data_IF_582148515272
#
_entry.id   IF_582148515272
#
_cell.length_a   1.000
_cell.length_b   1.000
_cell.length_c   1.000
_cell.angle_alpha   90.00
_cell.angle_beta   90.00
_cell.angle_gamma   90.00
#
_symmetry.space_group_name_H-M   'P 1'
#
loop_
_entity.id
_entity.type
_entity.pdbx_description
1 polymer ?
#
# COMPACT_ATOMS: atom_id res chain seq x y z
N UNK A 1 35.38 32.23 10.74
CA UNK A 1 34.91 30.95 11.42
C UNK A 1 33.35 31.20 11.29
N UNK A 2 32.96 32.37 11.39
CA UNK A 2 31.60 32.26 11.41
C UNK A 2 30.38 31.19 10.55
N UNK A 3 31.47 31.86 9.16
CA UNK A 3 30.52 30.81 7.69
C UNK A 3 30.98 29.66 7.57
N UNK A 4 31.81 29.04 8.41
CA UNK A 4 31.86 27.70 8.24
C UNK A 4 31.14 26.89 9.34
N UNK A 5 30.95 27.19 10.37
CA UNK A 5 29.32 26.93 11.30
C UNK A 5 28.16 27.00 10.74
N UNK A 6 27.94 27.70 9.91
CA UNK A 6 26.83 28.18 9.30
C UNK A 6 26.48 27.13 8.30
N UNK A 7 27.24 26.97 7.21
CA UNK A 7 27.60 25.94 6.12
C UNK A 7 27.73 24.17 6.78
N UNK A 8 28.00 24.36 7.77
CA UNK A 8 28.19 23.27 8.41
C UNK A 8 27.03 22.57 9.22
N UNK A 9 25.86 23.72 9.73
CA UNK A 9 24.53 23.25 10.35
C UNK A 9 23.82 23.01 9.37
N UNK A 10 23.87 23.56 8.00
CA UNK A 10 22.98 23.32 6.47
C UNK A 10 23.07 22.14 6.32
N UNK A 11 24.23 21.58 5.67
CA UNK A 11 24.81 20.14 5.37
C UNK A 11 24.14 19.14 6.88
N UNK A 12 24.72 19.42 7.98
CA UNK A 12 24.16 18.02 8.93
C UNK A 12 22.21 18.31 9.00
N UNK A 13 21.54 19.81 9.06
CA UNK A 13 20.43 19.66 9.06
C UNK A 13 19.67 18.73 8.09
N UNK A 14 19.86 19.07 6.65
CA UNK A 14 19.46 18.46 5.36
C UNK A 14 19.69 16.96 5.13
N UNK A 15 21.02 16.37 6.10
CA UNK A 15 21.16 15.18 6.00
C UNK A 15 19.96 14.39 7.01
N UNK A 16 19.82 14.83 7.95
CA UNK A 16 18.70 14.99 9.08
C UNK A 16 17.45 14.29 8.64
N UNK A 17 17.17 15.80 8.13
CA UNK A 17 15.64 16.28 6.90
C UNK A 17 15.52 14.52 6.28
N UNK A 18 16.26 14.35 5.48
CA UNK A 18 16.60 13.04 3.84
C UNK A 18 16.32 11.91 4.64
N UNK A 19 17.19 11.62 6.20
CA UNK A 19 16.85 10.55 6.81
C UNK A 19 15.62 10.35 7.27
N UNK A 20 14.58 11.52 7.54
CA UNK A 20 13.93 10.96 7.62
C UNK A 20 12.14 11.14 6.84
N UNK A 21 12.67 11.52 5.83
CA UNK A 21 11.67 11.85 4.56
C UNK A 21 11.74 11.11 3.55
N UNK A 22 12.71 10.70 3.49
CA UNK A 22 12.81 9.07 2.79
C UNK A 22 12.41 7.99 2.90
N UNK A 23 11.69 8.03 4.35
CA UNK A 23 11.57 6.42 4.98
C UNK A 23 9.73 6.62 4.86
N UNK A 24 9.31 7.97 5.42
CA UNK A 24 7.97 8.50 4.78
C UNK A 24 7.24 8.09 3.98
N UNK A 25 8.10 8.74 2.53
CA UNK A 25 7.93 9.20 1.13
C UNK A 25 7.34 7.47 0.79
N UNK A 26 8.60 6.32 0.95
CA UNK A 26 8.54 5.33 0.86
C UNK A 26 7.39 3.97 1.44
N UNK A 27 6.59 5.05 2.32
CA UNK A 27 5.51 4.09 2.97
C UNK A 27 4.08 4.63 2.54
N UNK A 28 4.31 5.67 2.42
CA UNK A 28 2.98 6.44 1.49
C UNK A 28 3.06 5.87 0.06
N UNK A 29 4.38 5.93 -0.80
CA UNK A 29 4.24 5.18 -1.86
C UNK A 29 4.15 3.69 -2.01
N UNK A 30 4.53 2.93 -0.74
CA UNK A 30 4.11 1.35 -0.85
C UNK A 30 2.37 1.17 -0.54
N UNK A 31 1.74 1.88 0.20
CA UNK A 31 0.08 2.21 0.15
C UNK A 31 -0.15 2.60 -0.42
N UNK A 32 -0.03 3.37 -1.58
CA UNK A 32 -1.14 4.14 -2.48
C UNK A 32 -0.68 3.31 -3.46
N UNK A 33 1.08 2.57 -3.64
CA UNK A 33 0.87 1.14 -4.87
C UNK A 33 -0.20 -0.31 -4.94
N UNK A 34 -0.05 -0.06 -3.45
CA UNK A 34 -0.89 -0.97 -2.90
C UNK A 34 -2.52 -0.80 -2.79
N UNK A 35 -2.89 0.50 -2.64
CA UNK A 35 -4.44 0.72 -2.81
C UNK A 35 -4.81 0.96 -4.35
N UNK A 36 -3.84 1.15 -5.30
CA UNK A 36 -4.12 1.45 -6.98
C UNK A 36 -3.95 0.00 -7.71
N UNK A 37 -3.16 -1.27 -7.42
CA UNK A 37 -2.92 -2.03 -7.69
C UNK A 37 -4.53 -2.77 -7.62
N UNK A 38 -4.95 -2.76 -6.00
CA UNK A 38 -6.71 -3.80 -5.74
C UNK A 38 -7.50 -2.93 -7.16
N UNK A 39 -7.64 -1.27 -6.82
CA UNK A 39 -8.91 -1.18 -7.49
C UNK A 39 -8.44 -1.08 -9.11
N UNK A 40 -7.31 -1.75 -9.86
CA UNK A 40 -7.37 -1.75 -10.92
C UNK A 40 -7.93 -2.99 -11.45
N UNK A 41 -7.54 -4.52 -10.42
CA UNK A 41 -7.57 -5.30 -10.39
C UNK A 41 -9.23 -5.85 -10.42
N UNK A 42 -9.85 -5.40 -9.67
CA UNK A 42 -11.51 -5.00 -9.76
C UNK A 42 -12.36 -4.58 -11.03
N UNK A 43 -11.39 -3.51 -11.07
CA UNK A 43 -12.04 -2.72 -12.40
C UNK A 43 -11.92 -3.61 -14.03
N UNK A 44 -10.19 -3.93 -14.10
CA UNK A 44 -10.05 -5.08 -15.28
C UNK A 44 -11.28 -6.05 -14.90
N UNK A 45 -11.48 -7.10 -13.77
CA UNK A 45 -12.41 -7.77 -13.74
C UNK A 45 -13.73 -7.38 -13.72
N UNK A 46 -14.26 -6.43 -13.99
CA UNK A 46 -15.36 -6.14 -14.77
C UNK A 46 -15.72 -6.13 -15.72
N UNK A 47 -14.36 -5.21 -16.61
CA UNK A 47 -14.41 -4.85 -17.75
C UNK A 47 -14.25 -5.80 -18.93
N UNK A 48 -13.45 -7.13 -18.21
CA UNK A 48 -13.28 -8.11 -19.14
C UNK A 48 -14.36 -9.73 -19.31
N UNK A 49 -15.77 -9.55 -18.47
CA UNK A 49 -16.62 -10.37 -17.94
C UNK A 49 -15.82 -11.49 -17.28
N UNK A 50 -14.88 -11.69 -16.61
CA UNK A 50 -14.59 -12.41 -16.26
C UNK A 50 -15.56 -12.70 -14.71
N UNK A 51 -16.35 -12.42 -14.13
CA UNK A 51 -17.93 -12.55 -13.18
C UNK A 51 -18.75 -12.43 -13.79
N UNK A 52 -19.73 -13.28 -13.89
CA UNK A 52 -20.75 -13.54 -14.01
C UNK A 52 -21.80 -13.12 -13.76
N UNK A 53 -22.28 -11.73 -14.41
CA UNK A 53 -23.41 -10.83 -13.82
C UNK A 53 -24.82 -11.00 -13.40
N UNK A 54 -25.31 -12.05 -14.21
CA UNK A 54 -26.37 -13.20 -14.36
C UNK A 54 -26.72 -12.92 -12.90
N UNK A 55 -26.15 -13.46 -12.15
CA UNK A 55 -26.86 -13.88 -10.91
C UNK A 55 -27.03 -12.33 -9.79
N UNK A 56 -28.04 -12.14 -9.56
CA UNK A 56 -28.60 -10.85 -8.69
C UNK A 56 -28.44 -10.43 -7.49
N UNK A 57 -27.21 -11.20 -6.87
CA UNK A 57 -26.33 -10.93 -6.02
C UNK A 57 -24.84 -10.12 -5.91
N UNK A 58 -24.56 -10.39 -7.21
CA UNK A 58 -23.08 -9.80 -7.66
C UNK A 58 -23.05 -8.07 -6.80
N UNK A 59 -23.64 -7.33 -7.35
CA UNK A 59 -23.57 -5.84 -6.60
C UNK A 59 -23.61 -5.63 -5.47
N UNK A 60 -24.49 -6.38 -4.88
CA UNK A 60 -24.55 -6.44 -3.16
C UNK A 60 -23.40 -7.08 -2.86
N UNK A 61 -22.37 -8.55 -3.02
CA UNK A 61 -21.39 -8.93 -2.88
C UNK A 61 -20.53 -8.14 -3.20
N UNK A 62 -20.06 -7.30 -4.30
CA UNK A 62 -19.68 -5.93 -4.70
C UNK A 62 -18.90 -5.13 -3.60
N UNK A 63 -20.28 -4.41 -3.19
CA UNK A 63 -19.93 -3.56 -2.04
C UNK A 63 -19.60 -4.31 -0.58
N UNK A 64 -19.72 -5.33 -0.35
CA UNK A 64 -19.66 -6.13 1.02
C UNK A 64 -18.11 -6.67 0.79
N UNK A 65 -17.48 -7.35 -0.78
CA UNK A 65 -16.10 -7.30 -1.17
C UNK A 65 -15.12 -6.26 -1.04
N UNK A 66 -15.68 -4.67 -1.67
CA UNK A 66 -14.91 -3.45 -1.28
C UNK A 66 -14.51 -3.24 0.40
N UNK A 67 -15.44 -3.80 0.87
CA UNK A 67 -15.27 -3.66 1.94
C UNK A 67 -14.64 -4.18 2.94
N UNK A 68 -14.84 -5.88 2.65
CA UNK A 68 -13.33 -6.64 3.40
C UNK A 68 -12.16 -6.04 2.24
N UNK A 69 -12.04 -5.54 1.26
CA UNK A 69 -10.76 -5.19 0.84
C UNK A 69 -10.29 -4.50 1.35
N UNK A 70 -11.20 -2.98 1.59
CA UNK A 70 -10.69 -1.91 2.42
C UNK A 70 -10.27 -2.50 3.59
N UNK A 71 -10.65 -3.28 4.83
CA UNK A 71 -10.02 -2.98 6.21
C UNK A 71 -8.98 -3.99 5.98
N UNK A 72 -9.04 -4.59 4.87
CA UNK A 72 -7.79 -6.04 4.90
C UNK A 72 -6.56 -4.81 4.44
N UNK A 73 -7.04 -3.72 3.69
CA UNK A 73 -6.01 -2.98 3.31
C UNK A 73 -5.36 -2.13 4.25
N UNK A 74 -6.53 -1.09 4.90
CA UNK A 74 -6.20 -0.74 6.20
C UNK A 74 -4.84 -1.37 7.34
N UNK A 75 -5.38 -2.82 7.39
CA UNK A 75 -5.10 -3.74 8.62
C UNK A 75 -3.31 -3.49 7.65
N UNK A 76 -3.61 -4.00 6.92
CA UNK A 76 -1.69 -4.12 6.01
C UNK A 76 -1.30 -2.49 6.04
N UNK A 77 -1.92 -1.21 6.08
CA UNK A 77 -1.24 -0.27 6.39
C UNK A 77 -0.65 -0.07 7.22
N UNK A 78 -1.35 -0.27 8.77
CA UNK A 78 -0.82 -0.45 10.20
C UNK A 78 0.07 -1.26 10.03
N UNK A 79 -0.20 -1.89 9.61
CA UNK A 79 0.91 -3.53 9.86
C UNK A 79 2.46 -2.72 9.05
N UNK A 80 2.50 -2.45 7.74
CA UNK A 80 3.39 -1.31 7.59
C UNK A 80 3.87 -0.10 8.12
N UNK A 81 2.99 0.45 9.28
CA UNK A 81 3.97 1.21 9.79
C UNK A 81 4.71 0.76 10.83
N UNK A 82 4.70 -0.71 11.04
CA UNK A 82 5.46 -1.25 11.77
C UNK A 82 6.62 -1.52 11.46
N UNK A 83 7.36 -1.16 9.83
CA UNK A 83 8.35 -0.85 9.29
C UNK A 83 9.41 0.18 9.83
N UNK A 84 8.94 1.49 10.33
CA UNK A 84 9.21 2.58 10.79
C UNK A 84 10.17 2.32 12.09
N UNK A 85 10.04 1.06 13.05
CA UNK A 85 10.68 0.41 14.46
C UNK A 85 11.81 -0.59 13.85
N UNK A 86 11.46 -0.81 12.13
CA UNK A 86 12.17 -2.19 11.57
C UNK A 86 13.19 -1.92 11.03
N UNK A 87 14.57 -2.52 10.89
CA UNK A 87 15.82 -2.39 10.57
C UNK A 87 16.22 -3.58 9.22
N UNK A 88 16.98 -2.97 8.23
CA UNK A 88 17.24 -4.22 7.05
C UNK A 88 16.05 -4.78 6.78
N UNK A 89 16.23 -6.17 5.90
CA UNK A 89 15.27 -6.72 5.38
C UNK A 89 13.92 -7.14 6.05
N UNK A 90 13.21 -6.83 7.07
CA UNK A 90 12.54 -6.51 8.11
C UNK A 90 11.98 -5.33 7.41
N UNK A 91 12.34 -4.48 7.41
CA UNK A 91 11.81 -2.94 7.11
C UNK A 91 11.21 -3.20 5.33
N UNK A 92 11.50 -4.04 4.63
CA UNK A 92 11.36 -3.94 3.25
C UNK A 92 10.01 -4.85 3.48
N UNK A 93 9.82 -6.12 4.02
CA UNK A 93 8.92 -6.68 4.06
C UNK A 93 7.61 -6.20 4.66
N UNK A 94 7.86 -5.66 5.66
CA UNK A 94 6.94 -5.20 6.60
C UNK A 94 6.22 -3.78 5.24
N UNK A 95 7.27 -3.09 4.70
CA UNK A 95 6.72 -2.25 3.72
C UNK A 95 6.11 -3.11 2.17
N UNK A 96 6.30 -4.01 1.83
CA UNK A 96 5.92 -4.72 0.92
C UNK A 96 4.62 -5.59 1.15
N UNK A 97 4.07 -5.42 2.79
CA UNK A 97 2.56 -5.80 3.21
C UNK A 97 1.42 -5.45 2.05
N UNK A 98 1.33 -4.07 2.02
CA UNK A 98 0.15 -3.45 1.91
C UNK A 98 0.21 -3.92 0.48
N UNK A 99 1.15 -4.41 -0.85
CA UNK A 99 0.99 -4.46 -1.78
C UNK A 99 0.92 -5.75 -1.88
N UNK A 100 1.51 -6.72 -1.86
CA UNK A 100 1.32 -8.53 -1.73
C UNK A 100 0.50 -8.91 -1.34
N UNK A 101 -0.65 -8.47 0.20
CA UNK A 101 -0.98 -9.31 0.64
C UNK A 101 -2.81 -8.45 -0.30
N UNK A 102 -3.06 -7.33 -0.04
CA UNK A 102 -4.33 -7.16 -0.99
C UNK A 102 -4.37 -7.33 -1.95
N UNK A 103 -3.16 -7.82 -3.00
CA UNK A 103 -3.16 -8.24 -4.19
C UNK A 103 -3.27 -9.68 -4.53
N UNK A 104 -2.95 -10.26 -3.94
CA UNK A 104 -3.31 -12.06 -3.64
C UNK A 104 -4.94 -12.29 -3.25
N UNK A 105 -4.88 -11.52 -2.06
CA UNK A 105 -6.60 -11.37 -2.08
C UNK A 105 -7.51 -11.26 -3.07
N UNK A 106 -7.37 -9.63 -3.79
CA UNK A 106 -8.20 -9.79 -4.47
C UNK A 106 -8.22 -10.72 -5.51
N UNK A 107 -7.09 -11.15 -5.94
CA UNK A 107 -6.98 -12.34 -7.52
C UNK A 107 -8.56 -13.96 -6.58
N UNK A 108 -7.78 -13.97 -5.31
CA UNK A 108 -8.38 -15.52 -4.68
C UNK A 108 -10.23 -14.92 -4.94
N UNK A 109 -10.55 -13.61 -4.27
CA UNK A 109 -12.08 -13.35 -4.50
C UNK A 109 -12.49 -13.02 -5.79
N UNK A 110 -11.50 -12.65 -7.14
CA UNK A 110 -12.60 -12.69 -8.27
C UNK A 110 -12.11 -14.19 -9.06
N UNK A 111 -11.38 -14.88 -8.42
CA UNK A 111 -11.29 -16.51 -8.70
C UNK A 111 -13.05 -17.20 -8.24
N UNK A 112 -13.72 -16.69 -7.18
CA UNK A 112 -14.53 -17.13 -6.25
C UNK A 112 -15.97 -16.96 -6.97
N UNK A 113 -15.71 -15.55 -7.96
CA UNK A 113 -16.62 -15.59 -9.05
C UNK A 113 -16.45 -15.52 -10.52
N UNK A 114 -15.09 -16.28 -10.65
CA UNK A 114 -15.07 -16.92 -12.24
C UNK A 114 -15.60 -18.06 -12.14
#
# INVERSE_FOLDING_TARGET
>A
MTVFLLYYDYEYKDERTMKTIIPVLLFFAANFIGFTLISVSFAVARIYEFVDTENTNFLLNQETDMLVVMFMWIACAVFSFTSFFKTGKWKIFFLSAPIIVPFIFSIILISAYT
#
